data_IF_482601431717
#
_entry.id   IF_482601431717
#
_cell.length_a   1.000
_cell.length_b   1.000
_cell.length_c   1.000
_cell.angle_alpha   90.00
_cell.angle_beta   90.00
_cell.angle_gamma   90.00
#
_symmetry.space_group_name_H-M   'P 1'
#
loop_
_entity.id
_entity.type
_entity.pdbx_description
1 polymer ?
#
# COMPACT_ATOMS: atom_id res chain seq x y z
N UNK A 1 -8.25 -13.53 -12.23
CA UNK A 1 -9.67 -13.08 -12.25
C UNK A 1 -10.38 -13.24 -11.19
N UNK A 2 -10.20 -13.79 -10.14
CA UNK A 2 -10.87 -13.53 -9.05
C UNK A 2 -10.61 -12.51 -8.02
N UNK A 3 -9.08 -12.16 -7.61
CA UNK A 3 -8.28 -10.87 -6.94
C UNK A 3 -9.23 -9.75 -7.73
N UNK A 4 -9.11 -9.35 -9.05
CA UNK A 4 -9.97 -7.91 -9.32
C UNK A 4 -11.00 -8.14 -8.53
N UNK A 5 -12.29 -8.76 -9.25
CA UNK A 5 -13.54 -8.89 -8.52
C UNK A 5 -13.67 -8.83 -7.03
N UNK A 6 -12.89 -9.58 -6.07
CA UNK A 6 -12.96 -9.58 -5.16
C UNK A 6 -12.23 -8.02 -4.56
N UNK A 7 -11.23 -8.07 -4.93
CA UNK A 7 -10.51 -6.19 -4.04
C UNK A 7 -10.71 -5.12 -5.56
N UNK A 8 -11.58 -5.17 -6.20
CA UNK A 8 -12.25 -4.29 -7.05
C UNK A 8 -10.45 -3.41 -7.58
N UNK A 9 -10.09 -4.05 -7.78
CA UNK A 9 -8.68 -3.81 -8.27
C UNK A 9 -9.28 -3.14 -10.01
N UNK A 10 -8.51 -2.43 -10.26
CA UNK A 10 -8.60 -1.99 -11.70
C UNK A 10 -8.45 -2.69 -12.94
N UNK A 11 -8.85 -2.90 -14.19
CA UNK A 11 -8.63 -4.00 -14.87
C UNK A 11 -7.16 -3.57 -15.94
N UNK A 12 -6.63 -2.71 -15.60
CA UNK A 12 -5.52 -1.98 -16.37
C UNK A 12 -4.14 -2.15 -15.45
N UNK A 13 -4.52 -2.64 -13.84
CA UNK A 13 -3.25 -2.93 -13.26
C UNK A 13 -3.09 -4.47 -13.59
N UNK A 14 -2.02 -5.35 -13.91
CA UNK A 14 -1.76 -6.44 -14.36
C UNK A 14 -0.93 -7.10 -13.21
N UNK A 15 -1.83 -8.31 -12.94
CA UNK A 15 -1.69 -9.23 -11.62
C UNK A 15 -0.79 -10.49 -12.46
N UNK A 16 0.20 -10.58 -11.11
CA UNK A 16 1.04 -11.77 -11.48
C UNK A 16 1.39 -12.30 -10.59
N UNK A 17 1.54 -13.60 -10.49
CA UNK A 17 1.78 -15.00 -9.50
C UNK A 17 3.43 -14.69 -8.92
N UNK A 18 3.99 -14.41 -8.03
CA UNK A 18 5.30 -14.64 -7.45
C UNK A 18 6.07 -15.76 -7.81
N UNK A 19 6.83 -15.83 -8.49
CA UNK A 19 7.91 -17.58 -8.40
C UNK A 19 8.21 -17.70 -6.99
N UNK A 20 8.83 -18.50 -7.15
CA UNK A 20 9.44 -19.26 -5.65
C UNK A 20 10.74 -18.23 -5.07
N UNK A 21 11.90 -17.50 -6.81
CA UNK A 21 12.72 -17.14 -6.16
C UNK A 21 12.21 -15.59 -6.00
N UNK A 22 11.41 -15.18 -6.06
CA UNK A 22 10.45 -13.23 -5.49
C UNK A 22 10.52 -13.42 -4.50
N UNK A 23 11.35 -11.87 -4.13
CA UNK A 23 11.40 -12.00 -2.34
C UNK A 23 10.31 -10.53 -3.10
N UNK A 24 9.00 -10.77 -1.93
CA UNK A 24 8.36 -9.18 -1.67
C UNK A 24 8.53 -8.26 -0.78
N UNK A 25 9.80 -8.40 -0.32
CA UNK A 25 10.77 -7.27 -0.46
C UNK A 25 11.67 -6.60 -1.39
N UNK A 26 11.55 -7.10 -2.45
CA UNK A 26 12.21 -6.58 -3.62
C UNK A 26 11.82 -6.69 -4.98
N UNK A 27 10.62 -6.74 -5.58
CA UNK A 27 9.80 -6.66 -6.38
C UNK A 27 10.67 -6.42 -7.64
N UNK A 28 9.97 -6.70 -9.11
CA UNK A 28 10.91 -6.90 -9.85
C UNK A 28 10.55 -5.37 -10.28
N UNK A 29 11.56 -4.06 -11.09
CA UNK A 29 10.99 -3.10 -11.40
C UNK A 29 9.40 -2.63 -12.08
N UNK A 30 8.65 -2.14 -11.69
CA UNK A 30 7.82 -1.37 -12.08
C UNK A 30 6.07 -2.83 -11.34
N UNK A 31 7.04 -3.22 -10.84
CA UNK A 31 5.89 -4.11 -9.95
C UNK A 31 5.65 -3.50 -8.10
N UNK A 32 4.69 -3.83 -7.71
CA UNK A 32 4.98 -4.23 -5.88
C UNK A 32 4.04 -5.69 -5.99
N UNK A 33 4.78 -5.62 -4.79
CA UNK A 33 3.94 -6.89 -3.83
C UNK A 33 3.03 -7.04 -2.96
N UNK A 34 2.27 -7.09 -2.91
CA UNK A 34 0.96 -6.96 -1.92
C UNK A 34 0.27 -8.27 -1.17
N UNK A 35 0.08 -8.75 -0.35
CA UNK A 35 -0.26 -9.74 0.45
C UNK A 35 -1.83 -9.92 0.28
N UNK A 36 -2.80 -10.29 0.15
CA UNK A 36 -4.56 -10.75 0.73
C UNK A 36 -4.97 -9.87 1.67
N UNK A 37 -3.87 -10.19 2.62
CA UNK A 37 -4.07 -9.61 4.08
C UNK A 37 -4.37 -8.16 4.08
N UNK A 38 -3.11 -7.55 3.41
CA UNK A 38 -3.53 -6.04 3.27
C UNK A 38 -4.31 -5.60 2.27
N UNK A 39 -4.93 -6.33 1.29
CA UNK A 39 -6.18 -5.73 0.77
C UNK A 39 -7.49 -6.26 1.63
N UNK A 40 -7.41 -6.97 2.14
CA UNK A 40 -8.70 -7.16 2.96
C UNK A 40 -8.57 -6.08 4.37
N UNK A 41 -7.50 -6.02 4.53
CA UNK A 41 -7.12 -4.58 5.53
C UNK A 41 -7.33 -3.05 4.97
N UNK A 42 -8.22 -3.01 3.70
CA UNK A 42 -8.84 -1.94 3.07
C UNK A 42 -7.37 -1.25 1.83
N UNK A 43 -6.33 -1.75 1.89
CA UNK A 43 -5.68 -1.44 0.69
C UNK A 43 -6.36 -0.93 -0.47
N UNK A 44 -6.59 -0.30 -1.13
CA UNK A 44 -6.70 -0.06 -2.64
C UNK A 44 -5.83 0.35 -3.73
N UNK A 45 -6.68 0.03 -5.01
CA UNK A 45 -6.10 0.45 -5.82
C UNK A 45 -6.24 1.08 -7.09
N UNK A 46 -5.49 2.55 -7.43
CA UNK A 46 -4.15 2.36 -7.39
C UNK A 46 -3.63 3.11 -5.62
N UNK A 47 -2.94 2.17 -5.28
CA UNK A 47 -2.57 2.71 -3.59
C UNK A 47 -2.22 4.55 -4.10
N UNK A 48 -2.52 5.61 -3.03
CA UNK A 48 -2.82 6.44 -2.47
C UNK A 48 -1.31 7.43 -2.26
N UNK A 49 -1.59 8.64 -2.83
CA UNK A 49 0.17 9.11 -3.24
C UNK A 49 0.96 9.52 -1.93
N UNK A 50 -0.02 9.60 -0.78
CA UNK A 50 0.35 9.69 0.27
C UNK A 50 1.06 8.54 0.93
N UNK A 51 0.86 7.25 0.89
CA UNK A 51 0.74 5.89 0.98
C UNK A 51 2.21 5.29 0.08
N UNK A 52 2.40 6.38 -1.18
CA UNK A 52 3.43 6.15 -2.15
C UNK A 52 4.71 6.64 -1.76
N UNK A 53 4.47 8.18 -0.86
CA UNK A 53 5.47 8.75 -0.77
C UNK A 53 6.03 8.38 0.62
N UNK A 54 5.14 7.55 2.05
CA UNK A 54 5.58 7.24 2.74
C UNK A 54 6.81 6.16 2.89
N UNK A 55 6.48 5.01 2.21
CA UNK A 55 7.01 4.12 1.66
C UNK A 55 7.94 4.45 0.74
N UNK A 56 8.15 5.58 -0.02
CA UNK A 56 9.60 5.93 -0.44
C UNK A 56 10.36 6.34 0.50
N UNK A 57 10.13 7.31 1.53
CA UNK A 57 10.38 7.85 2.78
C UNK A 57 11.06 7.02 3.78
N UNK A 58 10.26 5.93 3.97
CA UNK A 58 11.13 4.96 5.13
C UNK A 58 11.91 3.86 3.99
N UNK A 59 12.03 3.97 2.52
CA UNK A 59 12.97 3.22 2.39
C UNK A 59 12.53 1.49 2.63
N UNK A 60 10.88 1.02 2.20
CA UNK A 60 10.62 -0.21 2.28
C UNK A 60 9.27 0.03 1.11
N UNK A 61 9.51 -1.74 1.21
CA UNK A 61 8.01 -1.66 0.08
C UNK A 61 7.22 -2.43 0.81
N UNK A 62 5.68 -1.91 0.43
CA UNK A 62 4.15 -2.42 0.26
C UNK A 62 4.04 -3.44 1.63
N UNK A 63 5.25 -4.69 1.00
CA UNK A 63 5.03 -5.85 1.61
C UNK A 63 5.36 -6.21 3.07
N UNK A 64 6.68 -5.05 3.05
CA UNK A 64 6.97 -4.34 4.52
C UNK A 64 6.16 -4.32 5.54
N UNK A 65 5.41 -3.65 5.42
CA UNK A 65 4.45 -2.60 5.92
C UNK A 65 3.52 -4.03 6.98
N UNK A 66 3.68 -4.15 8.12
CA UNK A 66 2.75 -4.78 8.65
C UNK A 66 1.15 -4.67 8.28
N UNK A 67 0.04 -5.30 8.73
CA UNK A 67 -1.25 -4.93 8.19
C UNK A 67 -1.65 -3.83 9.78
N UNK A 68 -1.56 -3.51 11.14
CA UNK A 68 -1.12 -2.71 11.49
C UNK A 68 -1.09 -2.09 11.10
N UNK A 69 0.24 -1.50 10.64
CA UNK A 69 0.63 -0.53 10.26
C UNK A 69 -0.04 0.29 8.83
N UNK A 70 -0.15 -0.42 8.09
CA UNK A 70 -1.50 -0.45 7.12
C UNK A 70 -2.97 0.23 7.30
N UNK A 71 -3.47 -0.57 8.37
CA UNK A 71 -4.68 0.34 8.59
C UNK A 71 -4.41 1.44 9.54
N UNK A 72 -3.23 1.59 10.24
CA UNK A 72 -3.30 3.02 10.50
C UNK A 72 -2.65 3.95 9.74
N UNK A 73 -2.15 3.61 8.79
CA UNK A 73 -1.95 4.45 7.71
C UNK A 73 -2.98 5.24 6.55
N UNK A 74 -3.65 3.77 6.34
CA UNK A 74 -5.06 4.22 5.43
C UNK A 74 -6.10 4.95 6.05
N UNK A 75 -6.31 4.81 7.39
CA UNK A 75 -7.65 5.39 8.52
C UNK A 75 -6.60 7.22 8.60
N UNK A 76 -4.99 7.40 8.71
CA UNK A 76 -4.97 8.60 8.82
C UNK A 76 -4.94 9.33 7.10
N UNK A 77 -4.88 8.89 6.26
CA UNK A 77 -5.22 9.39 4.94
C UNK A 77 -6.26 9.88 4.68
N UNK A 78 -7.36 9.11 5.18
CA UNK A 78 -9.04 9.28 5.06
C UNK A 78 -8.98 10.49 6.22
N UNK A 79 -8.74 10.46 7.51
CA UNK A 79 -8.54 11.64 8.16
C UNK A 79 -8.13 12.96 8.04
N UNK A 80 -7.01 12.88 7.20
CA UNK A 80 -6.80 14.13 6.62
C UNK A 80 -7.50 14.30 5.43
N UNK A 81 -7.61 14.02 4.31
CA UNK A 81 -8.81 13.99 3.38
C UNK A 81 -9.59 14.41 3.92
N UNK A 82 -10.37 14.13 4.81
CA UNK A 82 -12.14 14.32 5.30
C UNK A 82 -11.89 15.82 5.92
N UNK A 83 -10.74 15.87 6.47
CA UNK A 83 -10.06 17.61 6.95
C UNK A 83 -9.88 18.35 5.53
N UNK A 84 -9.51 18.38 4.35
CA UNK A 84 -9.14 19.03 3.24
C UNK A 84 -7.31 19.22 3.82
N UNK A 85 -7.25 18.36 4.95
CA UNK A 85 -5.35 17.85 4.54
C UNK A 85 -4.78 16.92 3.57
N UNK A 86 -3.38 17.08 4.02
CA UNK A 86 -2.63 15.74 3.00
C UNK A 86 -1.84 15.16 4.03
N UNK A 87 -1.63 13.83 4.49
CA UNK A 87 -0.76 13.46 5.23
C UNK A 87 0.45 13.03 4.18
N UNK A 88 1.43 13.68 5.27
CA UNK A 88 3.04 13.99 4.76
C UNK A 88 3.98 13.21 5.54
N UNK A 89 4.83 12.73 5.05
CA UNK A 89 5.49 11.18 5.86
C UNK A 89 6.18 12.21 7.56
N UNK A 90 6.43 13.97 7.34
CA UNK A 90 6.57 14.59 8.38
C UNK A 90 5.71 14.63 9.27
N UNK A 91 4.13 14.16 9.29
CA UNK A 91 3.36 14.35 10.22
C UNK A 91 3.91 13.17 11.02
N UNK A 92 4.26 12.03 10.28
CA UNK A 92 4.31 10.44 11.42
C UNK A 92 5.29 10.24 11.63
N UNK A 93 6.53 11.32 11.85
CA UNK A 93 7.71 11.28 12.19
C UNK A 93 7.65 12.26 14.03
N UNK A 94 6.83 12.93 13.66
CA UNK A 94 6.16 13.77 15.16
C UNK A 94 5.50 13.06 15.98
N UNK A 95 4.94 11.40 15.66
CA UNK A 95 3.98 10.89 15.91
C UNK A 95 4.81 9.68 17.08
N UNK A 96 6.56 9.93 17.30
CA UNK A 96 7.15 9.07 18.25
C UNK A 96 7.92 10.06 19.24
#
# INVERSE_FOLDING_TARGET
MLLHKNFHIPNDVVTTVPKLSDRASLPPPGYLTVSEVSLRAGLRFPPSAELIEILRRCGVCLSQLSYRAMSVIVGLIALFRDRGAVLTPEHLSRMG
#
